data_IF_914769122048
#
_entry.id   IF_914769122048
#
_cell.length_a   1.000
_cell.length_b   1.000
_cell.length_c   1.000
_cell.angle_alpha   90.00
_cell.angle_beta   90.00
_cell.angle_gamma   90.00
#
_symmetry.space_group_name_H-M   'P 1'
#
loop_
_entity.id
_entity.type
_entity.pdbx_description
1 polymer ?
#
# COMPACT_ATOMS: atom_id res chain seq x y z
N UNK A 1 13.09 -6.38 20.58
CA UNK A 1 11.54 -6.29 20.23
C UNK A 1 11.84 -6.57 18.53
N UNK A 2 12.86 -6.22 18.05
CA UNK A 2 13.24 -6.41 16.98
C UNK A 2 13.27 -8.27 16.52
N UNK A 3 14.20 -9.19 17.33
CA UNK A 3 13.77 -10.45 17.51
C UNK A 3 11.85 -10.89 17.21
N UNK A 4 11.04 -10.38 17.92
CA UNK A 4 10.03 -10.68 18.08
C UNK A 4 9.13 -9.99 16.86
N UNK A 5 9.57 -9.60 16.41
CA UNK A 5 9.05 -8.70 15.08
C UNK A 5 9.32 -9.48 13.84
N UNK A 6 10.88 -9.48 13.78
CA UNK A 6 11.44 -9.63 12.27
C UNK A 6 11.77 -11.71 12.53
N UNK A 7 11.71 -12.11 13.72
CA UNK A 7 11.69 -13.50 13.88
C UNK A 7 11.61 -14.68 13.00
N UNK A 8 10.07 -14.50 12.59
CA UNK A 8 9.50 -15.49 11.35
C UNK A 8 10.37 -15.04 10.56
N UNK A 9 10.39 -13.72 9.69
CA UNK A 9 11.43 -13.24 8.53
C UNK A 9 12.97 -13.67 8.18
N UNK A 10 13.03 -13.83 9.40
CA UNK A 10 14.75 -14.34 9.31
C UNK A 10 14.84 -16.20 9.37
N UNK A 11 13.88 -16.55 9.84
CA UNK A 11 13.45 -18.12 9.60
C UNK A 11 13.23 -18.68 7.91
N UNK A 12 12.49 -17.69 7.68
CA UNK A 12 11.60 -18.00 6.37
C UNK A 12 12.72 -17.38 5.37
N UNK A 13 13.76 -16.26 5.80
CA UNK A 13 14.80 -15.94 4.48
C UNK A 13 16.05 -17.70 4.67
N UNK A 14 16.24 -17.68 5.90
CA UNK A 14 17.31 -19.20 5.83
C UNK A 14 16.63 -20.51 5.29
N UNK A 15 15.03 -20.38 5.64
CA UNK A 15 14.77 -21.57 5.23
C UNK A 15 14.52 -21.60 3.30
N UNK A 16 13.87 -20.15 3.16
CA UNK A 16 13.90 -20.30 1.29
C UNK A 16 15.40 -19.97 0.80
N UNK A 17 16.06 -19.41 1.67
CA UNK A 17 17.62 -19.53 0.77
C UNK A 17 18.19 -21.29 0.77
N UNK A 18 18.49 -21.79 2.21
CA UNK A 18 18.29 -23.12 1.64
C UNK A 18 17.46 -24.27 0.45
N UNK A 19 16.45 -23.64 0.63
CA UNK A 19 15.64 -24.20 -0.30
C UNK A 19 16.06 -24.04 -1.91
N UNK A 20 16.77 -22.93 -2.03
CA UNK A 20 17.26 -22.22 -3.36
C UNK A 20 18.16 -22.39 -3.53
N UNK A 21 18.98 -23.30 -2.79
CA UNK A 21 20.26 -24.25 -2.59
C UNK A 21 20.12 -25.78 -3.22
N UNK A 22 18.77 -26.01 -2.27
CA UNK A 22 18.40 -27.65 -2.92
C UNK A 22 17.73 -27.45 -4.46
N UNK A 23 17.06 -26.38 -4.60
CA UNK A 23 16.52 -26.42 -5.91
C UNK A 23 17.58 -26.25 -7.14
N UNK A 24 18.35 -24.96 -6.93
CA UNK A 24 18.98 -24.97 -8.05
C UNK A 24 20.67 -24.78 -8.11
N UNK A 25 20.88 -25.07 -6.98
CA UNK A 25 22.34 -24.66 -6.08
C UNK A 25 22.37 -23.02 -5.84
N UNK A 26 23.75 -23.15 -6.26
CA UNK A 26 24.35 -21.33 -5.82
C UNK A 26 24.01 -20.79 -6.53
N UNK A 27 23.61 -20.59 -7.83
CA UNK A 27 23.14 -19.83 -8.65
C UNK A 27 21.66 -19.37 -8.32
N UNK A 28 20.37 -19.86 -7.98
CA UNK A 28 19.60 -19.78 -7.38
C UNK A 28 19.31 -19.41 -6.27
N UNK A 29 20.45 -19.71 -4.71
CA UNK A 29 20.39 -18.69 -3.92
C UNK A 29 21.02 -17.14 -3.95
N UNK A 30 21.72 -17.31 -5.22
CA UNK A 30 22.21 -15.25 -5.62
C UNK A 30 21.06 -14.84 -6.12
N UNK A 31 20.38 -15.54 -6.69
CA UNK A 31 19.30 -14.56 -7.56
C UNK A 31 18.03 -14.80 -6.10
N UNK A 32 17.56 -15.98 -5.45
CA UNK A 32 16.34 -15.26 -4.74
C UNK A 32 16.87 -13.93 -3.65
N UNK A 33 17.99 -14.42 -2.87
CA UNK A 33 18.70 -13.23 -2.24
C UNK A 33 18.65 -11.88 -3.31
N UNK A 34 18.85 -11.94 -4.55
CA UNK A 34 18.80 -10.24 -5.33
C UNK A 34 17.57 -10.20 -4.91
N UNK A 35 16.25 -11.20 -5.49
CA UNK A 35 14.99 -10.79 -5.52
C UNK A 35 13.91 -10.57 -4.46
N UNK A 36 14.78 -10.87 -2.80
CA UNK A 36 14.28 -10.96 -1.72
C UNK A 36 14.86 -9.28 -1.43
N UNK A 37 16.30 -8.94 -1.60
CA UNK A 37 16.77 -7.42 -1.67
C UNK A 37 15.80 -6.68 -2.25
N UNK A 38 15.77 -7.00 -3.59
CA UNK A 38 14.81 -6.02 -4.30
C UNK A 38 13.58 -5.67 -3.80
N UNK A 39 12.79 -6.68 -3.36
CA UNK A 39 11.48 -6.54 -3.18
C UNK A 39 11.42 -5.70 -1.59
N UNK A 40 12.65 -6.16 -1.08
CA UNK A 40 12.50 -5.01 0.48
C UNK A 40 12.95 -3.77 -0.11
N UNK A 41 13.14 -3.53 -0.88
CA UNK A 41 13.58 -1.68 -1.69
C UNK A 41 12.72 -1.28 -1.72
N UNK A 42 12.03 -1.38 -3.14
CA UNK A 42 11.04 -1.24 -3.91
C UNK A 42 9.41 -1.50 -3.01
N UNK A 43 9.38 -1.90 -2.00
CA UNK A 43 8.30 -2.13 -1.23
C UNK A 43 8.25 -1.45 -0.07
N UNK A 44 9.20 -0.47 0.26
CA UNK A 44 9.45 -0.43 1.27
C UNK A 44 8.37 1.09 1.66
N UNK A 45 7.95 1.53 0.73
CA UNK A 45 6.96 2.50 0.68
C UNK A 45 5.57 1.93 0.93
N UNK A 46 5.37 0.83 0.87
CA UNK A 46 4.30 -0.15 0.97
C UNK A 46 3.87 -0.63 2.19
N UNK A 47 4.92 -0.52 2.76
CA UNK A 47 5.16 -0.79 4.15
C UNK A 47 4.74 0.19 5.25
N UNK A 48 5.06 1.35 4.69
CA UNK A 48 4.76 2.65 5.20
C UNK A 48 3.43 2.87 5.33
N UNK A 49 3.30 3.14 4.02
CA UNK A 49 1.19 3.34 3.23
C UNK A 49 0.71 2.61 4.42
N UNK A 50 0.93 0.72 4.07
CA UNK A 50 0.25 -0.13 5.07
C UNK A 50 -0.20 0.30 6.63
N UNK A 51 1.24 0.88 7.34
CA UNK A 51 1.09 1.07 8.33
C UNK A 51 0.49 2.08 9.16
N UNK A 52 -0.13 3.45 8.14
CA UNK A 52 -0.44 4.07 8.04
C UNK A 52 -2.23 3.74 8.26
N UNK A 53 -2.68 2.65 7.77
CA UNK A 53 -4.23 2.46 7.61
C UNK A 53 -4.17 1.43 8.57
N UNK A 54 -3.06 0.14 9.09
CA UNK A 54 -3.19 -0.82 10.15
C UNK A 54 -3.30 0.06 11.25
N UNK A 55 -2.82 0.72 11.41
CA UNK A 55 -2.69 2.02 13.00
C UNK A 55 -4.01 1.92 13.49
N UNK A 56 -5.23 2.19 12.23
CA UNK A 56 -6.57 2.87 12.80
C UNK A 56 -7.41 1.62 13.16
N UNK A 57 -6.97 -0.02 13.31
CA UNK A 57 -7.57 -0.84 13.46
C UNK A 57 -7.36 -1.64 14.81
N UNK A 58 -8.00 -2.34 14.63
CA UNK A 58 -8.37 -3.09 16.22
C UNK A 58 -7.13 -3.95 16.40
N UNK A 59 -6.90 -3.95 17.55
CA UNK A 59 -5.82 -5.52 17.66
C UNK A 59 -5.89 -6.82 17.05
N UNK A 60 -7.46 -7.00 16.91
CA UNK A 60 -7.64 -8.12 16.44
C UNK A 60 -7.35 -8.27 14.91
N UNK A 61 -7.85 -6.96 14.41
CA UNK A 61 -7.61 -6.90 12.74
C UNK A 61 -5.78 -6.81 12.18
N UNK A 62 -5.50 -6.29 13.52
CA UNK A 62 -3.92 -6.62 13.25
C UNK A 62 -3.37 -7.53 13.09
N UNK A 63 -3.47 -8.60 14.13
CA UNK A 63 -3.52 -9.63 14.21
C UNK A 63 -4.26 -10.72 13.18
N UNK A 64 -5.16 -10.24 12.62
CA UNK A 64 -5.41 -10.91 11.20
C UNK A 64 -4.69 -10.54 9.71
N UNK A 65 -4.36 -9.48 10.24
CA UNK A 65 -3.75 -8.81 8.81
C UNK A 65 -2.01 -9.39 8.65
N UNK A 66 -1.57 -9.68 10.22
CA UNK A 66 -0.32 -10.48 9.93
C UNK A 66 -0.38 -12.10 10.15
N UNK A 67 -1.77 -12.51 10.30
CA UNK A 67 -2.04 -14.22 9.86
C UNK A 67 -2.14 -14.61 8.26
N UNK A 68 -2.97 -13.88 8.42
CA UNK A 68 -3.74 -14.30 6.82
C UNK A 68 -3.73 -13.51 5.66
N UNK A 69 -3.46 -11.79 6.04
CA UNK A 69 -3.04 -10.77 5.47
C UNK A 69 -1.28 -11.00 4.83
N UNK A 70 -0.45 -11.75 5.46
CA UNK A 70 0.83 -12.36 5.65
C UNK A 70 0.81 -13.59 3.99
N UNK A 71 -0.14 -14.44 4.41
CA UNK A 71 -0.52 -15.54 3.23
C UNK A 71 -1.33 -14.50 2.30
N UNK A 72 -2.42 -14.25 1.85
CA UNK A 72 -2.67 -13.36 1.17
C UNK A 72 -1.75 -13.01 0.06
N UNK A 73 -0.63 -11.71 0.93
CA UNK A 73 0.37 -10.76 0.16
C UNK A 73 1.55 -11.96 -0.42
N UNK A 74 2.10 -12.80 0.01
CA UNK A 74 2.74 -13.89 -0.52
C UNK A 74 2.19 -14.41 -1.62
N UNK A 75 1.65 -15.27 -1.26
CA UNK A 75 1.13 -16.33 -1.74
C UNK A 75 -0.27 -16.37 -3.11
N UNK A 76 -0.98 -15.06 -2.37
CA UNK A 76 -1.76 -14.98 -3.02
C UNK A 76 -1.44 -14.02 -4.35
N UNK A 77 -0.74 -12.70 -3.31
CA UNK A 77 -0.75 -11.94 -4.53
C UNK A 77 0.64 -11.80 -5.64
N UNK A 78 1.26 -12.70 -5.18
CA UNK A 78 2.84 -13.11 -6.32
C UNK A 78 2.43 -14.04 -6.86
N UNK A 79 2.31 -15.60 -6.36
CA UNK A 79 1.82 -16.45 -6.98
C UNK A 79 0.44 -16.61 -7.42
N UNK A 80 -0.69 -16.43 -6.79
CA UNK A 80 -1.79 -17.18 -7.38
C UNK A 80 -2.50 -15.73 -8.40
N UNK A 81 -2.05 -14.68 -7.75
CA UNK A 81 -2.51 -13.41 -9.35
C UNK A 81 -2.39 -13.16 -10.09
N UNK A 82 -0.86 -12.93 -10.62
CA UNK A 82 -0.24 -13.13 -12.15
C UNK A 82 -0.91 -14.27 -12.81
N UNK A 83 -0.89 -14.88 -12.39
CA UNK A 83 -1.70 -16.60 -12.76
C UNK A 83 -3.01 -16.47 -13.44
N UNK A 84 -3.74 -15.96 -12.06
CA UNK A 84 -5.12 -15.62 -12.25
C UNK A 84 -5.46 -14.62 -13.74
N UNK A 85 -4.81 -13.30 -13.54
CA UNK A 85 -4.56 -12.62 -14.42
C UNK A 85 -3.92 -12.87 -15.91
N UNK A 86 -3.05 -14.02 -15.94
CA UNK A 86 -3.07 -14.90 -17.49
C UNK A 86 -4.40 -15.21 -17.60
N UNK A 87 -4.63 -16.22 -17.07
CA UNK A 87 -5.69 -16.90 -17.43
C UNK A 87 -6.54 -15.96 -17.44
N UNK A 88 -7.48 -14.86 -17.00
CA UNK A 88 -8.26 -14.00 -17.84
C UNK A 88 -7.85 -13.18 -18.90
N UNK A 89 -6.96 -12.43 -19.05
CA UNK A 89 -6.31 -11.92 -20.10
C UNK A 89 -5.79 -12.65 -21.72
N UNK A 90 -5.39 -14.29 -21.43
CA UNK A 90 -5.09 -14.74 -22.32
C UNK A 90 -6.14 -15.68 -22.88
N UNK A 91 -7.07 -16.12 -21.81
CA UNK A 91 -8.63 -16.71 -22.06
C UNK A 91 -7.99 -18.37 -21.84
N UNK A 92 -7.26 -18.54 -21.08
CA UNK A 92 -6.12 -20.01 -20.54
C UNK A 92 -7.75 -20.51 -19.70
N UNK A 93 -7.82 -21.75 -19.38
CA UNK A 93 -7.56 -22.65 -18.59
C UNK A 93 -6.70 -22.77 -17.08
N UNK A 94 -7.37 -22.15 -15.52
CA UNK A 94 -7.06 -22.70 -14.73
C UNK A 94 -5.39 -23.44 -14.38
N UNK A 95 -6.04 -24.77 -14.91
CA UNK A 95 -4.94 -25.53 -15.28
C UNK A 95 -3.57 -25.54 -15.87
N UNK A 96 -4.21 -24.91 -17.09
CA UNK A 96 -3.14 -24.41 -18.39
C UNK A 96 -2.00 -23.43 -18.25
N UNK A 97 -2.82 -22.14 -17.36
CA UNK A 97 -2.24 -20.90 -16.71
C UNK A 97 -0.98 -22.02 -15.64
N UNK A 98 -1.08 -22.49 -15.40
CA UNK A 98 -0.41 -23.09 -13.79
C UNK A 98 0.88 -24.09 -14.72
N UNK A 99 0.26 -24.64 -15.80
CA UNK A 99 0.92 -25.69 -16.64
C UNK A 99 1.97 -24.18 -17.57
N UNK A 100 1.62 -23.31 -18.06
CA UNK A 100 2.46 -22.56 -19.02
C UNK A 100 3.22 -21.79 -17.94
N UNK A 101 3.19 -21.16 -16.52
CA UNK A 101 4.08 -20.98 -15.56
C UNK A 101 5.11 -22.09 -15.43
N UNK A 102 4.92 -22.94 -15.22
CA UNK A 102 6.19 -23.83 -14.82
C UNK A 102 6.91 -24.44 -16.41
N UNK A 103 6.00 -24.75 -17.51
CA UNK A 103 6.48 -25.54 -18.05
C UNK A 103 7.37 -24.65 -19.25
N UNK A 104 6.65 -23.45 -19.15
CA UNK A 104 7.07 -22.08 -20.41
C UNK A 104 7.18 -20.80 -19.84
N UNK A 105 8.40 -20.66 -19.09
CA UNK A 105 8.60 -19.35 -18.55
C UNK A 105 8.98 -17.95 -19.07
N UNK A 106 9.22 -18.21 -20.38
CA UNK A 106 9.50 -17.13 -21.36
C UNK A 106 7.66 -16.66 -22.11
N UNK A 107 7.20 -17.82 -22.18
CA UNK A 107 5.85 -17.52 -22.24
C UNK A 107 5.06 -16.87 -21.60
N UNK A 108 5.58 -17.26 -20.53
CA UNK A 108 4.39 -17.03 -18.78
C UNK A 108 5.10 -15.06 -19.22
N UNK A 109 6.60 -15.32 -18.81
CA UNK A 109 6.45 -13.99 -18.85
C UNK A 109 6.51 -12.67 -19.91
N UNK A 110 6.00 -13.05 -21.25
CA UNK A 110 5.23 -12.19 -22.02
C UNK A 110 3.71 -11.79 -21.79
N UNK A 111 2.93 -13.01 -21.63
CA UNK A 111 1.26 -12.75 -21.34
C UNK A 111 1.22 -12.11 -19.63
N UNK A 112 2.29 -12.01 -18.94
CA UNK A 112 1.88 -11.56 -17.36
C UNK A 112 2.73 -9.78 -17.64
N UNK A 113 3.76 -9.45 -18.87
CA UNK A 113 3.72 -8.39 -19.39
C UNK A 113 2.82 -7.84 -20.75
N UNK A 114 2.02 -8.35 -21.11
CA UNK A 114 0.98 -7.90 -22.13
C UNK A 114 -0.31 -7.16 -21.27
N UNK A 115 -0.63 -7.95 -19.72
CA UNK A 115 -1.18 -7.88 -19.33
C UNK A 115 -0.87 -6.25 -18.32
N UNK A 116 0.46 -6.60 -18.29
CA UNK A 116 0.44 -4.81 -17.22
C UNK A 116 -0.36 -3.32 -17.56
N UNK A 117 -0.64 -3.49 -18.80
CA UNK A 117 -1.72 -2.21 -19.25
C UNK A 117 -2.87 -2.17 -18.13
N UNK A 118 -3.42 -3.33 -18.19
CA UNK A 118 -4.77 -2.98 -17.54
C UNK A 118 -4.64 -3.78 -15.81
N UNK A 119 -3.22 -4.45 -15.73
CA UNK A 119 -3.36 -3.98 -14.08
C UNK A 119 -2.97 -2.86 -13.79
N UNK A 120 -1.84 -1.75 -14.94
CA UNK A 120 -1.24 -0.36 -14.17
C UNK A 120 -2.68 0.35 -14.16
N UNK A 121 -3.73 0.06 -15.44
CA UNK A 121 -5.13 1.07 -14.86
C UNK A 121 -5.84 0.72 -14.14
N UNK A 122 -6.19 -0.52 -13.61
CA UNK A 122 -7.03 -1.22 -12.55
C UNK A 122 -6.10 -0.78 -10.84
N UNK A 123 -4.75 -0.79 -10.69
CA UNK A 123 -3.98 -0.78 -9.44
C UNK A 123 -3.98 0.88 -9.56
N UNK A 124 -3.71 2.00 -10.85
CA UNK A 124 -3.32 3.04 -10.58
C UNK A 124 -4.49 4.29 -10.71
N UNK A 125 -5.52 3.63 -10.97
CA UNK A 125 -6.81 4.49 -10.69
C UNK A 125 -7.21 4.26 -9.69
N UNK A 126 -7.06 3.02 -8.90
CA UNK A 126 -7.73 2.69 -7.58
C UNK A 126 -6.40 3.69 -6.43
N UNK A 127 -5.71 3.73 -6.77
CA UNK A 127 -4.24 4.63 -5.95
C UNK A 127 -4.30 5.97 -5.82
N UNK A 128 -4.87 6.40 -7.45
CA UNK A 128 -5.06 7.40 -7.65
C UNK A 128 -6.22 8.09 -6.84
N UNK A 129 -7.10 7.44 -6.78
CA UNK A 129 -8.73 7.70 -6.16
C UNK A 129 -8.30 8.53 -4.39
N UNK A 130 -7.16 7.09 -4.11
CA UNK A 130 -6.94 7.45 -2.37
C UNK A 130 -5.90 8.27 -2.31
N UNK A 131 -5.15 8.54 -3.16
CA UNK A 131 -4.49 9.83 -3.29
C UNK A 131 -5.54 11.12 -3.45
N UNK A 132 -6.13 11.29 -3.99
CA UNK A 132 -7.17 12.53 -4.63
C UNK A 132 -7.75 12.89 -3.56
N UNK A 133 -8.62 11.60 -2.77
CA UNK A 133 -9.21 11.79 -1.77
C UNK A 133 -8.80 12.52 -0.03
N UNK A 134 -7.67 11.77 0.04
CA UNK A 134 -6.67 12.37 0.79
C UNK A 134 -6.08 13.99 0.59
N UNK A 135 -6.12 14.33 -0.60
CA UNK A 135 -5.71 15.49 -1.36
C UNK A 135 -6.78 16.87 -1.11
N UNK A 136 -7.93 15.93 -1.26
CA UNK A 136 -9.11 17.33 -1.28
C UNK A 136 -9.62 16.93 0.63
N UNK A 137 -9.26 16.30 1.16
CA UNK A 137 -9.62 16.33 2.68
C UNK A 137 -9.30 17.52 3.44
N UNK A 138 -9.43 18.29 4.07
CA UNK A 138 -9.56 19.52 4.83
C UNK A 138 -8.63 18.68 6.48
N UNK A 139 -7.59 18.85 6.52
CA UNK A 139 -6.71 18.29 7.91
C UNK A 139 -6.16 19.57 8.20
N UNK A 140 -5.96 19.02 9.91
CA UNK A 140 -5.60 20.25 10.99
C UNK A 140 -3.91 20.45 10.28
N UNK A 141 -2.70 19.51 10.24
CA UNK A 141 -1.88 19.22 9.79
C UNK A 141 -1.79 19.50 8.39
N UNK A 142 -0.70 20.16 7.83
CA UNK A 142 -0.56 20.33 6.19
C UNK A 142 1.49 20.29 5.64
N UNK A 143 1.55 18.90 5.05
CA UNK A 143 3.06 19.44 5.07
C UNK A 143 3.54 20.12 4.15
N UNK A 144 2.74 20.27 2.68
CA UNK A 144 2.81 21.15 1.66
C UNK A 144 2.12 21.80 1.95
N UNK A 145 1.95 22.58 2.74
CA UNK A 145 0.78 23.75 3.09
C UNK A 145 0.61 24.67 1.77
N UNK A 146 1.27 25.15 0.86
CA UNK A 146 1.07 26.07 -0.62
C UNK A 146 0.51 24.93 -1.50
N UNK A 147 0.62 23.77 -1.50
CA UNK A 147 -0.37 22.73 -2.67
C UNK A 147 -1.75 22.09 -2.07
N UNK A 148 -1.33 21.69 -0.30
CA UNK A 148 -2.87 21.09 0.21
C UNK A 148 -3.60 22.14 0.55
N UNK A 149 -3.64 23.79 1.00
CA UNK A 149 -4.76 24.49 1.31
C UNK A 149 -5.42 24.69 0.22
N UNK A 150 -5.10 25.13 -0.61
CA UNK A 150 -5.79 25.05 -2.30
C UNK A 150 -6.75 24.01 -2.65
N UNK A 151 -5.87 22.80 -3.07
CA UNK A 151 -6.93 21.74 -3.24
C UNK A 151 -7.90 21.30 -2.15
N UNK A 152 -7.23 21.77 -0.74
CA UNK A 152 -8.39 21.28 0.34
C UNK A 152 -9.37 22.26 0.48
N UNK A 153 -9.41 23.08 -0.71
CA UNK A 153 -11.12 24.02 -0.53
C UNK A 153 -11.55 23.50 -2.25
N UNK A 154 -10.89 22.52 -2.75
CA UNK A 154 -11.79 22.18 -3.65
C UNK A 154 -12.29 20.64 -3.67
N UNK A 155 -12.13 20.52 -2.53
CA UNK A 155 -12.92 19.05 -1.71
C UNK A 155 -14.11 19.29 -1.41
N UNK A 156 -14.42 20.50 -1.21
CA UNK A 156 -15.71 21.10 -0.96
C UNK A 156 -17.15 20.78 -1.98
N UNK A 157 -16.42 20.23 -2.84
CA UNK A 157 -17.21 20.21 -4.33
C UNK A 157 -17.35 18.55 -4.10
N UNK A 158 -18.49 17.96 -4.29
CA UNK A 158 -18.92 15.91 -3.64
C UNK A 158 -18.56 15.68 -5.41
N UNK A 159 -18.09 14.85 -5.69
CA UNK A 159 -17.45 13.93 -6.76
C UNK A 159 -16.47 14.63 -7.55
N UNK A 160 -15.73 15.46 -7.15
CA UNK A 160 -14.73 15.75 -7.91
C UNK A 160 -13.58 14.98 -7.52
N UNK A 161 -12.93 14.85 -6.85
CA UNK A 161 -11.97 13.13 -7.06
C UNK A 161 -12.31 12.11 -8.10
N UNK A 162 -14.11 12.01 -8.09
CA UNK A 162 -14.45 11.13 -9.16
C UNK A 162 -14.33 11.38 -10.49
N UNK A 163 -14.81 12.71 -10.77
CA UNK A 163 -14.48 13.43 -11.88
C UNK A 163 -12.98 13.69 -12.44
N UNK A 164 -11.69 13.93 -11.96
CA UNK A 164 -10.72 14.34 -12.06
C UNK A 164 -10.18 12.80 -11.98
N UNK A 165 -10.45 11.54 -11.35
CA UNK A 165 -9.94 10.59 -11.71
C UNK A 165 -10.45 10.03 -13.49
N UNK A 166 -11.65 10.54 -13.53
CA UNK A 166 -12.20 9.71 -15.03
C UNK A 166 -11.85 10.78 -16.05
N UNK A 167 -11.31 11.87 -15.92
CA UNK A 167 -10.81 12.63 -17.05
C UNK A 167 -9.73 12.28 -17.04
N UNK A 168 -8.69 11.65 -16.01
CA UNK A 168 -7.10 10.93 -16.07
C UNK A 168 -7.28 10.15 -16.95
N UNK A 169 -8.38 9.30 -16.62
CA UNK A 169 -8.47 7.75 -16.98
C UNK A 169 -8.83 7.96 -18.30
N UNK A 170 -9.65 8.85 -18.94
CA UNK A 170 -9.65 9.24 -20.34
C UNK A 170 -8.66 9.91 -20.92
N UNK A 171 -8.18 10.75 -20.87
CA UNK A 171 -6.46 11.50 -21.14
C UNK A 171 -5.78 9.79 -21.29
N UNK A 172 -5.01 9.39 -20.42
CA UNK A 172 -4.36 8.17 -20.35
C UNK A 172 -4.91 6.60 -21.37
N UNK A 173 -6.17 6.81 -21.61
CA UNK A 173 -7.01 5.89 -22.60
C UNK A 173 -6.49 6.44 -24.17
N UNK A 174 -6.63 7.68 -24.11
CA UNK A 174 -6.68 7.83 -25.62
C UNK A 174 -4.79 8.96 -26.01
N UNK A 175 -4.33 8.87 -25.26
CA UNK A 175 -2.70 9.38 -25.13
C UNK A 175 -1.65 8.02 -24.65
N UNK A 176 -1.95 7.76 -24.03
CA UNK A 176 -0.70 6.34 -23.46
C UNK A 176 -1.34 5.10 -23.80
N UNK A 177 -2.65 4.65 -23.50
CA UNK A 177 -2.85 3.39 -23.86
C UNK A 177 -2.84 3.00 -25.40
N UNK A 178 -3.37 4.06 -26.90
CA UNK A 178 -3.08 3.76 -27.59
C UNK A 178 -1.70 3.09 -28.44
N UNK A 179 -0.61 3.67 -27.83
CA UNK A 179 1.37 3.01 -27.78
C UNK A 179 1.16 2.37 -26.03
N UNK A 180 0.20 1.23 -26.31
CA UNK A 180 0.92 0.40 -25.06
C UNK A 180 2.01 -0.41 -25.12
N UNK A 181 3.29 -0.77 -24.25
CA UNK A 181 4.09 -0.87 -24.17
C UNK A 181 3.58 -2.55 -24.21
N UNK A 182 4.53 -3.40 -24.98
CA UNK A 182 4.31 -4.82 -24.92
C UNK A 182 5.55 -5.47 -24.87
N UNK A 183 5.90 -7.06 -24.82
CA UNK A 183 7.01 -7.73 -24.63
C UNK A 183 7.63 -7.63 -25.82
N UNK A 184 9.03 -7.44 -26.00
CA UNK A 184 10.43 -6.83 -26.42
C UNK A 184 9.96 -6.14 -27.79
N UNK A 185 9.08 -4.57 -26.80
CA UNK A 185 9.61 -3.61 -27.11
C UNK A 185 8.18 -2.99 -28.53
N UNK A 186 7.62 -4.08 -28.36
CA UNK A 186 6.35 -3.49 -29.45
C UNK A 186 5.73 -2.84 -28.83
N UNK A 187 4.95 -2.15 -29.12
CA UNK A 187 3.62 -0.94 -29.46
C UNK A 187 2.22 -1.74 -30.01
N UNK A 188 1.04 -1.69 -28.63
CA UNK A 188 -0.13 -2.39 -29.24
C UNK A 188 -1.28 -1.16 -28.74
N UNK A 189 -2.38 -1.07 -29.36
CA UNK A 189 -3.64 -0.31 -29.12
C UNK A 189 -4.25 -0.92 -27.86
N UNK A 190 -4.31 -0.87 -26.93
CA UNK A 190 -5.01 -1.06 -25.44
C UNK A 190 -5.93 -0.38 -24.99
N UNK A 191 -6.81 0.88 -25.59
CA UNK A 191 -7.23 1.89 -25.34
C UNK A 191 -8.61 1.17 -24.46
N UNK A 192 -9.06 0.52 -25.07
CA UNK A 192 -10.26 -0.06 -24.32
C UNK A 192 -10.17 -0.99 -23.33
N UNK A 193 -8.81 -1.68 -23.18
CA UNK A 193 -7.91 -2.40 -21.87
C UNK A 193 -8.07 -1.42 -20.52
N UNK A 194 -7.28 -0.62 -21.46
CA UNK A 194 -7.16 0.38 -19.92
C UNK A 194 -8.10 1.15 -19.47
N UNK A 195 -9.85 1.64 -20.34
CA UNK A 195 -10.55 2.44 -19.82
C UNK A 195 -11.06 0.83 -19.04
N UNK A 196 -11.74 0.20 -19.53
CA UNK A 196 -12.59 -1.11 -18.61
C UNK A 196 -11.57 -1.07 -17.35
N UNK A 197 -10.43 -1.73 -17.55
CA UNK A 197 -9.83 -1.71 -15.91
C UNK A 197 -9.52 -0.93 -15.25
N UNK A 198 -9.56 0.39 -15.61
CA UNK A 198 -9.75 1.91 -14.75
C UNK A 198 -10.61 1.98 -14.28
N UNK A 199 -11.80 2.35 -15.25
CA UNK A 199 -13.19 2.08 -14.42
C UNK A 199 -13.42 1.21 -13.31
N UNK A 200 -13.17 -0.16 -13.84
CA UNK A 200 -13.02 -1.32 -12.58
C UNK A 200 -12.32 -1.21 -11.29
N UNK A 201 -10.82 -0.19 -11.63
CA UNK A 201 -10.27 -0.15 -10.53
C UNK A 201 -10.79 1.42 -9.36
N UNK A 202 -11.64 1.91 -10.27
CA UNK A 202 -12.67 3.06 -9.48
C UNK A 202 -13.68 2.67 -8.84
N UNK A 203 -14.60 1.78 -9.98
CA UNK A 203 -15.19 1.35 -8.98
C UNK A 203 -15.69 0.40 -7.98
N UNK A 204 -14.17 -0.41 -7.87
CA UNK A 204 -13.28 -1.27 -6.63
C UNK A 204 -13.25 -0.37 -5.69
N UNK A 205 -12.20 0.73 -5.99
CA UNK A 205 -12.30 2.12 -4.67
C UNK A 205 -13.40 2.81 -4.44
N UNK A 206 -14.54 2.87 -5.14
CA UNK A 206 -15.72 3.53 -4.65
C UNK A 206 -16.61 2.52 -3.57
N UNK A 207 -16.88 1.30 -4.25
CA UNK A 207 -17.13 0.00 -3.49
C UNK A 207 -16.99 -0.03 -2.10
N UNK A 208 -15.22 -0.36 -1.78
CA UNK A 208 -14.77 -0.37 -0.46
C UNK A 208 -14.99 0.53 -0.03
N UNK A 209 -14.93 1.90 -0.47
CA UNK A 209 -14.48 3.14 0.43
C UNK A 209 -15.68 3.69 0.74
N UNK A 210 -16.90 3.50 0.38
CA UNK A 210 -18.09 3.78 0.21
C UNK A 210 -19.04 3.11 1.43
N UNK A 211 -18.57 1.66 1.39
CA UNK A 211 -19.28 0.42 2.37
C UNK A 211 -18.72 0.61 3.33
N UNK A 212 -17.29 0.80 3.94
CA UNK A 212 -16.44 1.36 5.45
C UNK A 212 -17.42 2.37 5.16
N UNK A 213 -17.53 3.45 4.80
CA UNK A 213 -18.32 4.73 5.27
C UNK A 213 -19.62 4.15 5.77
N UNK A 214 -20.62 3.51 5.18
CA UNK A 214 -21.28 3.77 5.53
C UNK A 214 -21.94 2.47 6.47
N UNK A 215 -20.63 1.27 6.77
CA UNK A 215 -20.86 0.66 8.14
C UNK A 215 -19.99 1.78 8.97
N UNK A 216 -19.42 2.42 9.15
CA UNK A 216 -19.21 3.39 9.75
C UNK A 216 -19.79 3.87 10.42
N UNK A 217 -20.58 4.80 9.73
CA UNK A 217 -21.64 6.08 10.44
C UNK A 217 -22.64 4.59 10.83
N UNK A 218 -23.16 3.43 10.49
CA UNK A 218 -24.48 2.20 11.41
C UNK A 218 -23.61 1.89 12.70
N UNK A 219 -22.09 1.86 12.37
CA UNK A 219 -21.39 1.42 14.01
C UNK A 219 -21.71 2.37 14.75
N UNK A 220 -21.18 3.54 14.34
CA UNK A 220 -21.29 4.65 15.56
C UNK A 220 -22.69 5.23 15.78
N UNK A 221 -23.66 4.66 15.64
CA UNK A 221 -25.32 5.06 16.00
C UNK A 221 -25.46 3.67 16.46
N UNK A 222 -24.57 2.23 16.61
CA UNK A 222 -24.61 1.08 17.36
C UNK A 222 -24.24 1.68 18.52
N UNK A 223 -23.06 1.80 18.56
CA UNK A 223 -22.10 1.95 19.53
C UNK A 223 -22.18 2.94 20.67
N UNK A 224 -23.34 4.12 19.96
CA UNK A 224 -24.19 5.46 20.82
C UNK A 224 -25.22 4.60 21.17
N UNK A 225 -25.88 3.99 20.59
CA UNK A 225 -27.10 2.66 21.51
C UNK A 225 -26.57 1.87 22.42
N UNK A 226 -25.71 1.57 22.10
CA UNK A 226 -25.04 0.10 22.82
C UNK A 226 -24.32 1.21 24.37
N UNK A 227 -23.44 2.29 24.29
CA UNK A 227 -23.00 3.19 24.99
C UNK A 227 -24.46 3.62 26.28
N UNK A 228 -25.49 3.52 25.79
CA UNK A 228 -26.84 4.02 26.64
C UNK A 228 -27.31 3.09 27.44
N UNK A 229 -27.43 2.02 26.17
CA UNK A 229 -27.69 0.24 26.69
C UNK A 229 -27.05 0.27 27.89
N UNK A 230 -25.19 0.12 28.01
CA UNK A 230 -24.54 -0.28 28.94
C UNK A 230 -24.32 0.64 29.91
N UNK A 231 -24.64 2.14 30.01
CA UNK A 231 -25.20 3.33 30.86
C UNK A 231 -26.24 2.97 31.71
N UNK A 232 -27.53 2.07 30.92
CA UNK A 232 -28.47 1.27 31.40
C UNK A 232 -27.90 -0.08 32.14
N UNK A 233 -27.46 -0.47 31.43
CA UNK A 233 -27.27 -1.74 32.13
C UNK A 233 -25.75 -1.95 33.58
N UNK A 234 -25.69 -0.84 33.22
CA UNK A 234 -24.31 -0.76 34.26
C UNK A 234 -25.49 -0.08 35.60
N UNK A 235 -26.23 0.88 35.41
CA UNK A 235 -27.40 1.11 36.28
C UNK A 235 -28.32 0.23 37.56
N UNK A 236 -28.64 -0.99 35.63
CA UNK A 236 -29.21 -2.50 36.58
C UNK A 236 -28.63 -3.58 37.03
N UNK A 237 -27.13 -3.34 36.66
CA UNK A 237 -26.53 -4.42 37.52
C UNK A 237 -26.27 -5.82 36.63
N UNK A 238 -26.58 -5.39 35.65
CA UNK A 238 -26.75 -6.73 34.76
C UNK A 238 -25.52 -7.07 33.28
N UNK A 239 -24.99 -7.99 33.51
CA UNK A 239 -23.53 -8.23 33.04
C UNK A 239 -23.70 -8.46 31.42
N UNK A 240 -22.65 -7.53 30.80
CA UNK A 240 -22.28 -6.70 29.55
C UNK A 240 -22.15 -7.71 28.67
N UNK A 241 -23.05 -8.20 27.27
CA UNK A 241 -22.39 -8.74 26.29
C UNK A 241 -22.11 -8.33 25.22
N UNK A 242 -20.58 -8.83 24.75
CA UNK A 242 -19.83 -8.01 23.78
C UNK A 242 -20.09 -8.49 22.48
N UNK A 243 -20.64 -7.66 21.51
CA UNK A 243 -19.97 -7.07 20.22
C UNK A 243 -19.55 -7.89 19.45
N UNK A 244 -20.70 -7.71 18.33
CA UNK A 244 -20.17 -8.55 16.60
C UNK A 244 -20.13 -7.50 15.57
N UNK A 245 -20.21 -6.54 15.85
CA UNK A 245 -20.45 -5.16 14.66
C UNK A 245 -19.44 -5.06 13.66
N UNK A 246 -18.45 -4.08 14.75
CA UNK A 246 -16.73 -3.77 14.95
C UNK A 246 -16.01 -4.67 13.67
N UNK A 247 -16.72 -5.80 13.53
CA UNK A 247 -15.82 -6.50 12.41
C UNK A 247 -15.92 -6.11 11.27
N UNK A 248 -17.11 -5.46 10.58
CA UNK A 248 -17.71 -5.25 9.31
C UNK A 248 -17.17 -4.45 8.44
N UNK A 249 -16.90 -2.88 9.15
CA UNK A 249 -16.05 -1.72 8.63
C UNK A 249 -14.73 -1.77 8.65
N UNK A 250 -14.08 -3.09 10.14
CA UNK A 250 -12.27 -3.23 9.74
C UNK A 250 -12.56 -4.34 8.97
N UNK A 251 -13.22 -5.72 8.74
CA UNK A 251 -13.28 -5.93 7.27
C UNK A 251 -13.46 -5.38 5.86
N UNK A 252 -13.70 -4.11 5.07
CA UNK A 252 -13.49 -3.71 4.31
C UNK A 252 -12.24 -3.12 4.20
N UNK A 253 -11.57 -2.70 5.44
CA UNK A 253 -10.45 -1.97 5.63
C UNK A 253 -9.46 -2.83 5.28
N UNK A 254 -9.26 -4.38 5.79
CA UNK A 254 -8.82 -5.14 5.43
C UNK A 254 -8.80 -5.71 4.39
N UNK A 255 -9.62 -5.58 3.51
CA UNK A 255 -10.09 -5.32 1.72
C UNK A 255 -9.07 -4.69 1.38
N UNK A 256 -9.33 -3.69 2.10
CA UNK A 256 -8.57 -2.49 1.54
C UNK A 256 -7.33 -2.34 1.06
N UNK A 257 -6.59 -3.17 1.86
CA UNK A 257 -5.26 -3.53 2.55
C UNK A 257 -5.03 -4.13 1.33
N UNK A 258 -5.28 -5.47 1.67
CA UNK A 258 -5.22 -6.64 0.45
C UNK A 258 -5.12 -6.00 -1.28
N UNK A 259 -6.01 -5.02 -1.44
CA UNK A 259 -6.45 -4.35 -3.05
C UNK A 259 -4.77 -3.72 -3.18
N UNK A 260 -4.80 -3.03 -2.18
CA UNK A 260 -3.42 -2.22 -1.95
C UNK A 260 -2.05 -2.88 -2.21
N UNK A 261 -1.94 -3.90 -1.31
CA UNK A 261 -1.08 -4.92 -1.22
C UNK A 261 -1.14 -5.61 -2.95
N UNK A 262 -2.78 -5.99 -3.89
CA UNK A 262 -2.45 -6.25 -4.81
C UNK A 262 -1.77 -5.25 -5.71
N UNK A 263 -1.99 -3.67 -6.00
CA UNK A 263 -1.86 -3.27 -6.86
C UNK A 263 0.10 -2.69 -6.95
N UNK A 264 0.51 -3.08 -5.52
CA UNK A 264 1.94 -2.78 -4.92
C UNK A 264 2.88 -3.97 -5.67
N UNK A 265 2.04 -4.94 -5.34
CA UNK A 265 2.86 -6.71 -5.66
C UNK A 265 3.30 -6.92 -7.18
N UNK A 266 2.74 -6.27 -8.32
CA UNK A 266 2.57 -6.59 -9.14
C UNK A 266 3.85 -6.03 -9.52
N UNK A 267 4.03 -4.85 -9.46
CA UNK A 267 5.47 -4.04 -10.03
C UNK A 267 6.94 -4.94 -9.32
N UNK A 268 6.71 -5.94 -8.17
CA UNK A 268 7.70 -6.64 -7.55
C UNK A 268 7.58 -8.07 -8.92
N UNK A 269 6.37 -8.35 -9.16
CA UNK A 269 6.76 -9.64 -10.13
C UNK A 269 7.47 -8.81 -11.18
N UNK A 270 6.70 -8.03 -11.93
CA UNK A 270 7.43 -7.40 -13.29
C UNK A 270 8.64 -7.46 -12.77
N UNK A 271 9.58 -6.62 -11.68
CA UNK A 271 10.56 -6.21 -11.47
C UNK A 271 11.36 -7.29 -11.65
N UNK A 272 10.69 -8.60 -10.90
CA UNK A 272 11.64 -10.02 -11.05
C UNK A 272 11.64 -10.48 -12.22
N UNK A 273 11.29 -10.73 -13.26
CA UNK A 273 11.53 -10.88 -14.96
C UNK A 273 12.40 -10.38 -15.07
N UNK A 274 12.64 -9.48 -14.90
CA UNK A 274 14.07 -8.56 -15.97
C UNK A 274 15.02 -9.59 -14.56
N UNK A 275 15.40 -10.30 -13.46
CA UNK A 275 16.13 -11.05 -13.02
C UNK A 275 16.40 -12.49 -13.66
N UNK A 276 14.88 -12.96 -13.53
CA UNK A 276 14.70 -14.18 -13.79
C UNK A 276 13.22 -14.59 -13.90
N UNK A 277 13.05 -15.66 -15.26
CA UNK A 277 12.04 -16.25 -15.80
C UNK A 277 11.45 -17.09 -14.79
N UNK A 278 12.20 -17.93 -13.85
CA UNK A 278 11.69 -19.14 -13.22
C UNK A 278 10.59 -18.58 -11.98
N UNK A 279 9.78 -19.23 -12.08
CA UNK A 279 8.23 -18.69 -10.78
C UNK A 279 8.48 -19.55 -9.48
N UNK A 280 9.51 -20.07 -9.35
CA UNK A 280 10.03 -20.95 -8.29
C UNK A 280 10.76 -20.51 -7.67
N UNK A 281 11.50 -19.58 -8.16
CA UNK A 281 12.87 -18.43 -7.69
C UNK A 281 12.41 -17.21 -7.33
N UNK A 282 11.43 -17.10 -8.34
CA UNK A 282 10.71 -15.52 -8.14
C UNK A 282 9.95 -15.80 -6.95
N UNK A 283 8.99 -16.65 -6.27
CA UNK A 283 7.97 -17.26 -5.48
C UNK A 283 8.80 -16.97 -3.63
N UNK A 284 10.03 -17.63 -4.36
CA UNK A 284 10.91 -17.52 -2.78
C UNK A 284 11.69 -16.36 -2.46
N UNK A 285 12.04 -15.55 -3.56
CA UNK A 285 12.54 -14.23 -3.49
C UNK A 285 11.56 -13.24 -3.15
N UNK A 286 10.88 -12.98 -3.64
CA UNK A 286 9.46 -12.41 -3.80
C UNK A 286 8.85 -12.49 -2.44
N UNK A 287 8.43 -13.65 -2.07
CA UNK A 287 8.08 -14.24 -0.76
C UNK A 287 9.06 -13.50 0.29
N UNK A 288 10.09 -14.07 0.28
CA UNK A 288 10.77 -13.93 1.69
C UNK A 288 10.93 -11.90 1.60
N UNK A 289 10.58 -11.24 0.95
CA UNK A 289 10.96 -9.96 0.77
C UNK A 289 9.51 -9.58 1.27
N UNK A 290 8.44 -10.21 0.84
CA UNK A 290 7.12 -9.67 1.45
C UNK A 290 6.65 -10.13 2.64
N UNK A 291 7.64 -10.77 4.02
CA UNK A 291 7.62 -11.24 4.89
C UNK A 291 8.57 -10.03 5.61
N UNK A 292 9.38 -9.67 5.10
CA UNK A 292 10.47 -8.16 5.48
C UNK A 292 9.23 -7.41 5.51
N UNK A 293 8.82 -7.06 4.26
CA UNK A 293 7.65 -5.52 4.20
C UNK A 293 6.77 -5.76 5.35
N UNK A 294 6.35 -6.91 5.07
CA UNK A 294 4.81 -7.14 6.38
C UNK A 294 5.40 -6.97 7.81
N UNK A 295 6.75 -7.59 8.46
CA UNK A 295 7.09 -7.33 9.04
C UNK A 295 7.49 -6.21 9.84
N UNK A 296 7.73 -5.08 8.71
CA UNK A 296 8.40 -3.88 8.86
C UNK A 296 7.12 -2.84 8.97
N UNK A 297 5.80 -3.21 8.27
CA UNK A 297 4.99 -2.46 8.33
C UNK A 297 4.48 -2.89 10.26
N UNK A 298 4.37 -3.48 10.39
CA UNK A 298 4.25 -4.22 12.20
C UNK A 298 4.85 -3.65 13.03
N UNK A 299 6.90 -3.38 12.59
CA UNK A 299 7.45 -2.59 13.70
C UNK A 299 6.98 -1.31 13.20
N UNK A 300 6.35 -0.48 12.23
CA UNK A 300 6.13 1.17 12.24
C UNK A 300 5.01 0.87 13.37
N UNK A 301 3.76 0.45 12.93
CA UNK A 301 2.49 0.50 13.96
C UNK A 301 3.04 0.53 15.39
N UNK A 302 3.79 -0.64 15.66
CA UNK A 302 4.06 -1.15 17.91
C UNK A 302 5.12 0.28 18.07
N UNK A 303 5.80 0.88 17.12
CA UNK A 303 6.64 1.99 17.65
C UNK A 303 5.75 3.17 17.92
N UNK A 304 4.81 2.93 17.30
CA UNK A 304 4.20 4.22 17.18
C UNK A 304 4.80 5.64 16.47
N UNK A 305 5.90 5.16 15.88
CA UNK A 305 6.69 6.01 14.69
C UNK A 305 5.60 7.22 13.71
N UNK A 306 4.59 6.64 13.52
CA UNK A 306 3.55 7.19 13.00
C UNK A 306 2.95 8.50 13.45
N UNK A 307 2.86 8.62 14.81
CA UNK A 307 2.14 9.53 15.73
C UNK A 307 3.54 10.49 16.39
N UNK A 308 4.82 10.05 16.82
CA UNK A 308 5.65 10.86 16.70
C UNK A 308 6.58 11.73 15.34
N UNK A 309 5.78 11.02 14.48
CA UNK A 309 6.23 11.77 13.11
C UNK A 309 5.46 11.98 12.15
N UNK A 310 4.88 13.08 12.64
CA UNK A 310 3.44 13.97 11.90
C UNK A 310 3.17 13.93 10.57
N UNK A 311 4.76 14.40 9.86
CA UNK A 311 4.47 13.98 8.34
C UNK A 311 4.87 13.03 7.83
N UNK A 312 5.13 11.81 8.15
CA UNK A 312 5.56 10.57 7.55
C UNK A 312 3.74 10.22 6.95
N UNK A 313 2.56 10.27 7.08
CA UNK A 313 1.51 9.82 6.87
C UNK A 313 1.05 10.93 5.33
N UNK A 314 1.53 12.30 5.30
CA UNK A 314 1.55 12.84 4.34
C UNK A 314 2.43 12.36 3.08
N UNK A 315 4.27 11.91 3.64
CA UNK A 315 5.05 11.67 2.60
C UNK A 315 4.47 9.95 2.17
N UNK A 316 3.65 9.25 2.68
CA UNK A 316 3.21 7.87 2.15
C UNK A 316 2.13 8.28 1.48
N UNK A 317 0.86 9.28 1.50
CA UNK A 317 0.00 9.28 0.82
C UNK A 317 0.44 10.11 -0.68
N UNK A 318 2.11 10.96 -0.36
CA UNK A 318 2.21 11.44 -1.43
C UNK A 318 3.04 10.52 -2.83
N UNK A 319 3.62 9.47 -1.63
CA UNK A 319 4.02 8.11 -2.69
C UNK A 319 3.44 7.12 -3.39
N UNK A 320 2.02 7.11 -2.59
CA UNK A 320 0.63 6.33 -3.03
C UNK A 320 0.14 7.26 -4.62
N UNK A 321 0.61 8.61 -4.48
CA UNK A 321 -0.39 9.28 -5.38
C UNK A 321 1.39 9.66 -6.90
N UNK A 322 2.18 9.68 -6.66
CA UNK A 322 3.64 9.65 -7.42
C UNK A 322 3.21 8.04 -7.93
N UNK A 323 3.18 7.19 -7.28
CA UNK A 323 3.07 5.51 -7.79
C UNK A 323 1.77 5.38 -8.72
N UNK A 324 0.70 6.02 -8.06
CA UNK A 324 -0.78 5.88 -9.80
C UNK A 324 -0.73 6.80 -11.06
N UNK A 325 0.40 7.40 -10.87
CA UNK A 325 0.93 8.28 -12.02
C UNK A 325 1.84 7.46 -12.52
N UNK A 326 2.46 6.91 -11.66
CA UNK A 326 4.31 6.26 -12.46
C UNK A 326 3.04 4.92 -12.75
N UNK A 327 1.83 4.66 -12.69
CA UNK A 327 1.61 3.18 -13.23
C UNK A 327 1.24 3.58 -14.45
N UNK A 328 0.50 5.03 -14.67
CA UNK A 328 -0.71 5.20 -15.54
C UNK A 328 0.60 5.41 -17.23
N UNK A 329 1.89 6.04 -16.74
CA UNK A 329 2.50 6.59 -17.52
C UNK A 329 3.38 5.17 -18.03
N UNK A 330 3.73 3.98 -17.55
CA UNK A 330 4.22 2.82 -17.46
C UNK A 330 3.47 1.91 -18.49
N UNK A 331 2.62 2.19 -18.58
CA UNK A 331 1.51 1.58 -19.85
C UNK A 331 1.79 2.32 -21.41
N UNK A 332 2.92 3.19 -21.35
CA UNK A 332 3.39 2.89 -22.78
C UNK A 332 5.05 3.53 -22.33
N UNK A 333 5.60 3.79 -21.00
CA UNK A 333 7.02 4.20 -20.97
C UNK A 333 7.85 2.94 -20.19
N UNK A 334 8.67 2.42 -20.63
CA UNK A 334 9.65 1.56 -19.82
C UNK A 334 10.56 2.31 -18.89
N UNK A 335 9.20 2.62 -17.56
CA UNK A 335 10.17 3.25 -16.01
C UNK A 335 11.05 2.16 -15.70
N UNK A 336 12.27 2.81 -15.12
CA UNK A 336 13.29 1.56 -14.25
C UNK A 336 12.61 1.39 -13.20
N UNK A 337 12.34 0.44 -12.77
CA UNK A 337 11.66 -0.03 -10.92
C UNK A 337 12.80 0.58 -10.20
N UNK A 338 13.83 1.01 -10.47
CA UNK A 338 14.62 1.46 -9.14
C UNK A 338 14.15 3.13 -9.06
N UNK A 339 13.60 3.70 -10.12
CA UNK A 339 13.00 4.72 -10.06
C UNK A 339 12.03 5.20 -9.85
N UNK A 340 10.90 4.31 -9.88
CA UNK A 340 9.80 4.34 -8.90
C UNK A 340 10.00 4.13 -7.35
N UNK A 341 10.73 3.27 -6.98
CA UNK A 341 11.10 2.55 -5.60
C UNK A 341 11.99 4.07 -5.32
N UNK A 342 12.93 4.80 -5.80
CA UNK A 342 13.33 5.84 -5.70
C UNK A 342 12.55 7.17 -5.26
N UNK A 343 11.46 7.21 -5.49
CA UNK A 343 10.57 8.66 -5.63
C UNK A 343 9.95 8.08 -4.21
N UNK A 344 9.77 6.99 -4.39
CA UNK A 344 8.80 6.63 -2.93
C UNK A 344 9.35 6.72 -1.66
N UNK A 345 11.19 6.31 -1.72
CA UNK A 345 11.86 6.57 -0.58
C UNK A 345 11.97 7.58 -0.35
N UNK A 346 12.24 8.50 -1.36
CA UNK A 346 12.85 9.88 -1.51
C UNK A 346 11.64 11.12 -0.97
N UNK A 347 10.52 10.63 -0.98
CA UNK A 347 9.33 11.00 -0.17
C UNK A 347 9.09 10.95 0.88
N UNK A 348 9.18 9.58 1.58
CA UNK A 348 9.35 8.86 3.02
C UNK A 348 10.50 9.50 3.36
N UNK A 349 11.33 9.85 2.89
CA UNK A 349 12.72 10.22 3.86
C UNK A 349 12.80 11.89 4.00
N UNK A 350 12.09 12.62 3.08
CA UNK A 350 11.76 13.63 3.40
C UNK A 350 10.80 14.42 4.09
N UNK A 351 9.78 13.14 4.26
CA UNK A 351 8.33 13.72 5.42
C UNK A 351 8.90 13.14 6.52
N UNK A 352 9.72 12.34 7.01
CA UNK A 352 10.66 11.78 8.13
C UNK A 352 11.80 13.35 8.26
N UNK A 353 12.45 13.29 7.50
CA UNK A 353 13.39 14.64 8.17
C UNK A 353 12.57 16.31 8.12
N UNK A 354 11.46 16.37 7.66
CA UNK A 354 10.73 17.60 7.82
C UNK A 354 9.84 17.44 9.11
N UNK A 355 9.48 15.82 9.81
CA UNK A 355 9.14 16.07 10.83
C UNK A 355 9.92 16.12 12.25
N UNK A 356 11.16 15.20 12.14
CA UNK A 356 12.19 15.94 12.41
C UNK A 356 12.36 17.28 12.79
N UNK A 357 12.75 17.97 12.10
CA UNK A 357 12.80 19.52 11.50
C UNK A 357 11.90 19.97 12.44
N UNK A 358 10.87 19.85 12.48
CA UNK A 358 9.66 20.11 13.20
C UNK A 358 9.46 19.89 14.69
N UNK A 359 9.72 18.69 15.43
CA UNK A 359 9.88 18.19 16.75
C UNK A 359 10.92 19.03 17.10
N UNK A 360 12.32 18.80 16.28
CA UNK A 360 13.44 20.07 16.63
C UNK A 360 12.83 21.61 17.15
N UNK A 361 12.13 21.99 16.21
CA UNK A 361 11.45 23.53 16.28
C UNK A 361 10.84 23.31 17.97
N UNK A 362 9.80 23.04 17.82
CA UNK A 362 9.29 22.69 18.64
C UNK A 362 9.38 22.53 20.21
N UNK A 363 10.56 21.37 20.14
CA UNK A 363 11.68 21.37 21.81
C UNK A 363 12.00 22.51 21.70
N UNK A 364 12.85 23.57 20.70
CA UNK A 364 13.32 24.84 20.94
C UNK A 364 12.70 25.65 21.59
N UNK A 365 11.64 25.86 21.26
CA UNK A 365 10.40 26.83 21.90
C UNK A 365 10.04 26.71 23.13
N UNK A 366 10.00 25.65 23.07
CA UNK A 366 9.38 25.27 24.49
C UNK A 366 10.59 25.26 25.44
N UNK A 367 11.96 24.66 25.27
CA UNK A 367 13.00 25.14 26.08
C UNK A 367 12.88 26.75 26.37
N UNK A 368 12.67 27.52 25.33
CA UNK A 368 13.03 29.03 25.44
C UNK A 368 12.25 29.68 26.33
N UNK A 369 11.24 29.19 26.54
CA UNK A 369 9.82 29.32 27.61
C UNK A 369 10.02 28.86 28.97
N UNK A 370 10.93 28.31 29.00
CA UNK A 370 11.00 27.58 30.61
C UNK A 370 12.32 28.35 31.04
N UNK A 371 12.70 29.88 30.82
CA UNK A 371 13.53 30.53 31.88
C UNK A 371 12.79 31.11 32.63
N UNK A 372 12.03 31.15 33.97
CA UNK A 372 11.85 32.02 35.30
C UNK A 372 12.51 33.01 34.85
N UNK A 373 12.26 34.13 34.67
CA UNK A 373 12.64 35.56 35.28
C UNK A 373 13.08 35.62 36.59
N UNK A 374 14.62 35.58 36.44
CA UNK A 374 15.23 35.86 37.62
C UNK A 374 14.64 37.31 37.74
N UNK A 375 13.52 37.71 38.91
CA UNK A 375 13.09 38.61 39.57
C UNK A 375 14.20 38.56 40.57
N UNK A 376 15.33 40.31 39.91
CA UNK A 376 16.40 40.84 40.91
C UNK A 376 15.72 41.12 42.24
N UNK A 377 15.66 40.65 43.33
CA UNK A 377 14.73 41.39 44.37
C UNK A 377 15.99 42.51 44.74
N UNK A 378 15.39 43.53 44.51
CA UNK A 378 16.03 45.14 44.81
C UNK A 378 15.57 44.41 46.56
N UNK A 379 17.32 44.32 47.16
CA UNK A 379 17.64 44.47 48.45
C UNK A 379 18.18 46.16 48.58
N UNK A 380 17.56 46.55 49.20
CA UNK A 380 17.42 47.34 49.88
C UNK A 380 18.52 47.69 51.31
N UNK A 381 19.58 48.16 51.08
CA UNK A 381 20.35 48.95 52.09
C UNK A 381 21.08 50.25 51.76
#
# INVERSE_FOLDING_TARGET
>A
MVLKTFGWSFAITVLGLIAAVFYDGWEAFGVVLILAILEISLSFDNAVVNAGILKKMSAFWQKIFLTIGVLIAVFGMRLVFPVVIVAISAKLGPVEAVDLAFNQPDRYQQLVTDAHPSIAAFGGMFLFMIFLDFIFEERDIKWLGWLERPLAKLGKVDMLSVCIALIVLLIASMTVAVNAHQHGGAHADKQATVLLAGVAGLITYLVVNGLSGFFEHRLEEEEEREHEAEEKAKREGKPQSAVVMAGKAAFFMFLYLEVLDASFSFDGVVGAFAITNDIVMMALGLGIGAMYVRSLTVYLVRQGTLDDYVYLEHGAHYAIGALAVILLVTIQYQISELITGMIGVVLIAWSFLSSVRRNKRIAAAEGDSGSPDKTEVSSGV
#
